data_IF_911136321985
#
_entry.id   IF_911136321985
#
_cell.length_a   1.000
_cell.length_b   1.000
_cell.length_c   1.000
_cell.angle_alpha   90.00
_cell.angle_beta   90.00
_cell.angle_gamma   90.00
#
_symmetry.space_group_name_H-M   'P 1'
#
loop_
_entity.id
_entity.type
_entity.pdbx_description
1 polymer ?
#
# COMPACT_ATOMS: atom_id res chain seq x y z
N UNK A 1 27.79 1.34 -2.29
CA UNK A 1 27.24 0.11 -2.38
C UNK A 1 25.94 -0.27 -3.02
N UNK A 2 25.87 -0.79 -3.85
CA UNK A 2 25.06 -1.04 -5.35
C UNK A 2 23.84 -1.75 -4.47
N UNK A 3 22.21 -1.00 -4.50
CA UNK A 3 21.13 -1.79 -4.20
C UNK A 3 21.27 -3.30 -4.30
N UNK A 4 20.59 -4.27 -3.79
CA UNK A 4 20.41 -5.58 -3.96
C UNK A 4 19.51 -5.72 -4.92
N UNK A 5 19.69 -6.70 -5.80
CA UNK A 5 18.14 -6.55 -7.23
C UNK A 5 17.36 -7.22 -6.49
N UNK A 6 17.04 -7.69 -5.65
CA UNK A 6 15.80 -8.72 -4.92
C UNK A 6 15.08 -7.39 -3.85
N UNK A 7 15.67 -6.05 -3.65
CA UNK A 7 15.12 -4.90 -2.68
C UNK A 7 14.58 -4.22 -3.91
N UNK A 8 15.38 -4.23 -5.00
CA UNK A 8 14.67 -2.94 -6.36
C UNK A 8 13.35 -3.60 -6.71
N UNK A 9 13.70 -5.19 -7.06
CA UNK A 9 12.27 -6.00 -8.02
C UNK A 9 11.01 -5.97 -6.73
N UNK A 10 11.79 -6.00 -5.61
CA UNK A 10 10.34 -6.16 -4.54
C UNK A 10 9.57 -4.58 -3.91
N UNK A 11 10.72 -3.67 -4.00
CA UNK A 11 9.74 -2.34 -4.22
C UNK A 11 8.91 -2.20 -5.53
N UNK A 12 9.51 -2.30 -6.45
CA UNK A 12 8.70 -1.90 -7.72
C UNK A 12 7.46 -2.63 -7.82
N UNK A 13 7.45 -4.09 -7.52
CA UNK A 13 6.32 -5.24 -7.78
C UNK A 13 5.28 -4.45 -6.36
N UNK A 14 5.37 -3.66 -5.11
CA UNK A 14 4.55 -3.35 -4.37
C UNK A 14 3.78 -1.86 -4.75
N UNK A 15 5.00 -0.78 -5.45
CA UNK A 15 4.87 0.34 -5.54
C UNK A 15 3.44 0.13 -6.98
N UNK A 16 4.01 -0.72 -7.75
CA UNK A 16 2.51 -1.14 -8.58
C UNK A 16 1.41 -1.54 -7.91
N UNK A 17 1.61 -2.70 -8.07
CA UNK A 17 0.02 -2.66 -6.78
C UNK A 17 -0.73 -1.74 -6.22
N UNK A 18 0.15 -0.85 -5.48
CA UNK A 18 -0.31 0.12 -4.76
C UNK A 18 -0.92 1.42 -5.25
N UNK A 19 -0.26 1.75 -6.72
CA UNK A 19 -0.74 2.12 -7.77
C UNK A 19 -1.94 1.95 -8.47
N UNK A 20 -2.01 0.25 -8.89
CA UNK A 20 -3.22 -0.25 -8.96
C UNK A 20 -4.66 -0.31 -8.07
N UNK A 21 -4.29 -0.23 -6.80
CA UNK A 21 -5.13 0.03 -5.90
C UNK A 21 -5.97 1.16 -5.53
N UNK A 22 -4.70 2.48 -6.14
CA UNK A 22 -5.16 3.78 -5.73
C UNK A 22 -6.24 3.82 -7.34
N UNK A 23 -5.90 3.47 -8.21
CA UNK A 23 -6.87 3.56 -9.31
C UNK A 23 -7.70 3.08 -9.67
N UNK A 24 -7.91 1.61 -8.77
CA UNK A 24 -8.90 1.06 -8.63
C UNK A 24 -9.79 1.95 -7.43
N UNK A 25 -9.55 2.69 -6.66
CA UNK A 25 -10.32 3.50 -5.22
C UNK A 25 -10.93 4.59 -5.87
N UNK A 26 -10.00 5.07 -7.50
CA UNK A 26 -10.96 6.29 -8.43
C UNK A 26 -11.49 5.92 -9.36
N UNK A 27 -11.66 5.16 -10.24
CA UNK A 27 -11.81 4.60 -11.29
C UNK A 27 -13.56 3.73 -11.28
N UNK A 28 -13.12 2.49 -10.07
CA UNK A 28 -14.02 1.57 -9.50
C UNK A 28 -15.26 1.81 -8.40
N UNK A 29 -16.35 1.54 -9.10
CA UNK A 29 -17.27 1.86 -8.28
C UNK A 29 -17.48 0.93 -7.20
N UNK A 30 -17.04 0.54 -5.76
CA UNK A 30 -17.22 -0.44 -5.31
C UNK A 30 -18.22 -0.67 -4.74
N UNK A 31 -19.47 0.83 -4.44
CA UNK A 31 -21.05 0.20 -3.98
C UNK A 31 -21.67 -1.01 -4.81
N UNK A 32 -21.65 -1.30 -6.16
CA UNK A 32 -21.94 -1.91 -7.07
C UNK A 32 -21.76 -3.10 -7.12
N UNK A 33 -20.59 -3.67 -6.58
CA UNK A 33 -19.77 -4.52 -6.58
C UNK A 33 -19.58 -5.78 -5.55
N UNK A 34 -20.13 -6.25 -4.94
CA UNK A 34 -20.44 -7.04 -3.49
C UNK A 34 -19.10 -8.27 -3.30
N UNK A 35 -18.56 -8.11 -3.97
CA UNK A 35 -17.40 -9.38 -4.21
C UNK A 35 -16.16 -9.11 -3.35
N UNK A 36 -15.89 -8.12 -2.70
CA UNK A 36 -14.87 -7.59 -2.40
C UNK A 36 -14.50 -6.99 -1.39
N UNK A 37 -15.19 -6.82 -0.52
CA UNK A 37 -14.92 -5.70 0.79
C UNK A 37 -13.59 -5.86 1.30
N UNK A 38 -12.47 -4.83 1.26
CA UNK A 38 -11.74 -4.58 2.03
C UNK A 38 -11.75 -4.21 3.47
N UNK A 39 -12.97 -3.03 3.52
CA UNK A 39 -12.89 -2.51 4.69
C UNK A 39 -13.80 -3.70 5.52
N UNK A 40 -14.69 -5.23 5.28
CA UNK A 40 -14.60 -6.16 5.95
C UNK A 40 -13.42 -6.89 6.50
N UNK A 41 -12.41 -6.95 5.42
CA UNK A 41 -10.99 -7.93 5.86
C UNK A 41 -10.29 -6.93 6.98
N UNK A 42 -10.49 -5.84 7.22
CA UNK A 42 -10.45 -4.94 8.67
C UNK A 42 -11.10 -4.57 9.23
N UNK A 43 -12.51 -5.85 9.25
CA UNK A 43 -13.74 -5.72 10.40
C UNK A 43 -13.69 -4.16 10.83
N UNK A 44 -14.04 -3.42 9.49
CA UNK A 44 -14.71 -2.06 9.26
C UNK A 44 -15.75 -1.44 8.54
N UNK A 45 -16.73 -2.84 8.56
CA UNK A 45 -17.51 -2.95 7.23
C UNK A 45 -18.59 -1.34 7.26
N UNK A 46 -18.18 -0.38 8.19
CA UNK A 46 -19.23 0.94 8.60
C UNK A 46 -18.02 2.45 7.53
N UNK A 47 -17.26 1.80 7.08
CA UNK A 47 -15.98 2.97 6.14
C UNK A 47 -16.01 2.68 4.99
N UNK A 48 -16.50 3.91 3.97
CA UNK A 48 -16.63 3.30 2.62
C UNK A 48 -15.67 2.81 1.91
N UNK A 49 -15.48 1.52 1.20
CA UNK A 49 -14.78 0.88 0.46
C UNK A 49 -13.94 1.83 -0.21
N UNK A 50 -13.76 2.57 -1.02
CA UNK A 50 -13.15 3.78 -2.06
C UNK A 50 -12.56 4.32 -0.89
N UNK A 51 -12.67 5.12 0.62
CA UNK A 51 -11.83 5.16 1.70
C UNK A 51 -10.53 4.55 1.72
N UNK A 52 -11.21 2.86 2.41
CA UNK A 52 -10.25 2.06 2.71
C UNK A 52 -9.58 1.62 1.56
N UNK A 53 -9.66 1.49 0.63
CA UNK A 53 -8.85 1.28 -0.93
C UNK A 53 -7.74 2.53 -0.42
N UNK A 54 -8.27 3.93 -0.85
CA UNK A 54 -7.04 4.97 -0.77
C UNK A 54 -6.48 4.69 0.49
N UNK A 55 -6.86 4.32 1.81
CA UNK A 55 -5.68 4.29 2.86
C UNK A 55 -4.91 3.27 2.88
N UNK A 56 -5.23 1.95 2.73
CA UNK A 56 -4.12 0.96 2.65
C UNK A 56 -3.70 1.24 1.16
N UNK A 57 -3.65 1.56 -0.44
CA UNK A 57 -2.50 2.00 -1.21
C UNK A 57 -1.87 3.48 -0.61
N UNK A 58 -2.15 4.47 0.06
CA UNK A 58 -0.95 4.90 0.75
C UNK A 58 -0.31 4.64 1.46
N UNK A 59 -0.49 3.98 2.72
CA UNK A 59 -0.23 2.87 3.38
C UNK A 59 1.35 2.55 2.77
N UNK A 60 0.68 1.25 1.84
CA UNK A 60 1.52 0.36 0.86
C UNK A 60 2.75 1.30 0.51
N UNK A 61 2.47 2.25 0.07
CA UNK A 61 3.02 3.16 -1.02
C UNK A 61 4.10 4.08 0.00
N UNK A 62 3.72 4.30 1.27
CA UNK A 62 4.60 5.11 2.36
C UNK A 62 5.40 3.84 2.82
N UNK A 63 5.28 2.42 2.58
CA UNK A 63 5.72 0.86 3.48
C UNK A 63 6.92 1.05 2.44
N UNK A 64 6.87 0.63 1.12
CA UNK A 64 7.75 0.79 -0.16
C UNK A 64 8.55 2.21 -0.21
N UNK A 65 7.85 3.35 -0.15
CA UNK A 65 9.06 4.81 -0.31
C UNK A 65 10.09 4.18 1.19
N UNK A 66 9.67 4.13 2.73
CA UNK A 66 10.54 4.26 3.33
C UNK A 66 11.18 2.66 2.95
N UNK A 67 11.17 1.94 2.69
CA UNK A 67 11.82 0.21 2.36
C UNK A 67 12.59 1.25 1.12
N UNK A 68 12.68 1.40 0.14
CA UNK A 68 13.37 2.73 -0.90
C UNK A 68 14.52 3.29 -0.16
N UNK A 69 14.11 3.88 0.78
CA UNK A 69 14.36 4.67 1.65
C UNK A 69 15.58 4.05 2.79
N UNK A 70 15.36 2.77 2.86
CA UNK A 70 16.48 2.59 4.27
C UNK A 70 17.88 2.73 3.92
N UNK A 71 18.62 3.04 2.52
CA UNK A 71 19.84 4.17 2.27
C UNK A 71 20.20 4.65 3.74
N UNK A 72 19.84 5.28 3.88
CA UNK A 72 19.97 6.18 5.40
C UNK A 72 19.32 5.60 6.71
N UNK A 73 19.96 4.99 7.75
CA UNK A 73 19.79 4.21 8.50
C UNK A 73 18.78 4.85 9.57
N UNK A 74 18.01 6.45 9.14
CA UNK A 74 16.83 7.13 9.78
C UNK A 74 16.07 6.18 9.77
N UNK A 75 15.36 5.52 8.99
CA UNK A 75 14.01 4.88 8.99
C UNK A 75 13.83 3.83 9.92
N UNK A 76 14.95 2.82 9.56
CA UNK A 76 14.84 1.28 10.11
C UNK A 76 14.70 1.47 11.79
N UNK A 77 15.07 2.98 12.54
CA UNK A 77 15.36 3.31 13.73
C UNK A 77 13.70 3.24 14.11
N UNK A 78 12.76 3.57 13.19
CA UNK A 78 11.28 4.52 13.19
C UNK A 78 10.67 2.90 14.19
N UNK A 79 10.54 1.59 13.01
CA UNK A 79 10.10 0.36 13.63
C UNK A 79 10.32 -0.17 14.55
N UNK A 80 11.45 -0.10 15.38
CA UNK A 80 11.96 -0.82 16.52
C UNK A 80 11.97 -0.25 17.85
N UNK A 81 11.32 0.92 18.07
CA UNK A 81 10.91 1.07 19.29
C UNK A 81 9.00 1.25 19.38
#
# INVERSE_FOLDING_TARGET
MKRPLGVIIISYIFAFSSMLLLFSAIFYDADTDSMRSIAERFALPNIPEQLMRAIVALFSLVMVYGYIQLKNGAFGQWWLI
#
